data_IF_310609140938
#
_entry.id   IF_310609140938
#
_cell.length_a   1.000
_cell.length_b   1.000
_cell.length_c   1.000
_cell.angle_alpha   90.00
_cell.angle_beta   90.00
_cell.angle_gamma   90.00
#
_symmetry.space_group_name_H-M   'P 1'
#
loop_
_entity.id
_entity.type
_entity.pdbx_description
1 polymer ?
#
# COMPACT_ATOMS: atom_id res chain seq x y z
N UNK A 1 35.40 14.97 -2.52
CA UNK A 1 34.67 14.45 -1.53
C UNK A 1 33.54 14.53 -1.34
N UNK A 2 32.63 15.99 -1.09
CA UNK A 2 31.44 16.35 -1.00
C UNK A 2 30.92 15.23 -1.94
N UNK A 3 31.05 15.53 -3.28
CA UNK A 3 30.26 14.85 -4.18
C UNK A 3 30.00 13.26 -4.72
N UNK A 4 30.99 12.45 -3.88
CA UNK A 4 31.01 11.20 -3.65
C UNK A 4 30.03 10.96 -2.23
N UNK A 5 30.59 11.82 -0.99
CA UNK A 5 29.02 11.81 0.10
C UNK A 5 27.61 11.91 -0.60
N UNK A 6 27.70 12.69 -1.15
CA UNK A 6 25.83 13.58 -1.36
C UNK A 6 25.49 12.33 -2.39
N UNK A 7 25.71 11.32 -3.56
CA UNK A 7 25.66 10.46 -3.93
C UNK A 7 25.50 9.13 -3.29
N UNK A 8 26.27 9.14 -2.14
CA UNK A 8 25.96 7.76 -1.18
C UNK A 8 24.61 8.32 -0.47
N UNK A 9 24.41 9.43 0.04
CA UNK A 9 23.56 9.68 0.69
C UNK A 9 22.16 9.31 -0.10
N UNK A 10 21.95 10.05 -1.38
CA UNK A 10 20.93 9.73 -1.85
C UNK A 10 20.87 8.35 -2.92
N UNK A 11 21.57 7.40 -2.79
CA UNK A 11 21.38 6.27 -3.17
C UNK A 11 20.77 5.13 -1.86
N UNK A 12 21.44 5.67 -0.81
CA UNK A 12 20.99 5.00 0.44
C UNK A 12 19.52 5.44 0.72
N UNK A 13 19.12 6.71 0.76
CA UNK A 13 17.77 7.28 0.70
C UNK A 13 17.01 6.71 -0.29
N UNK A 14 17.48 6.56 -1.41
CA UNK A 14 16.51 5.76 -2.52
C UNK A 14 16.74 4.06 -2.46
N UNK A 15 17.24 3.55 -1.63
CA UNK A 15 17.58 1.97 -1.46
C UNK A 15 16.57 1.96 0.02
N UNK A 16 16.24 2.58 0.82
CA UNK A 16 15.61 2.74 1.97
C UNK A 16 14.38 3.64 1.91
N UNK A 17 13.47 3.78 1.49
CA UNK A 17 12.26 5.19 1.33
C UNK A 17 11.79 5.41 3.12
N UNK A 18 11.89 4.46 3.91
CA UNK A 18 11.39 4.59 4.90
C UNK A 18 12.85 5.18 6.06
N UNK A 19 13.91 5.31 5.79
CA UNK A 19 14.99 5.56 6.75
C UNK A 19 14.87 7.15 6.97
N UNK A 20 14.84 7.24 8.47
CA UNK A 20 14.39 8.18 9.08
C UNK A 20 16.37 9.65 8.89
N UNK A 21 15.97 10.77 8.78
CA UNK A 21 17.10 11.50 8.23
C UNK A 21 18.20 11.18 9.37
N UNK A 22 17.70 10.63 11.16
CA UNK A 22 18.84 10.65 11.93
C UNK A 22 19.34 9.17 11.37
N UNK A 23 18.59 8.38 11.18
CA UNK A 23 19.30 6.65 10.74
C UNK A 23 20.58 7.49 9.64
N UNK A 24 20.36 8.51 8.42
CA UNK A 24 20.94 8.88 7.76
C UNK A 24 22.21 9.27 7.81
N UNK A 25 22.09 9.91 8.90
CA UNK A 25 23.23 10.73 9.67
C UNK A 25 24.64 9.94 10.84
N UNK A 26 23.64 9.03 11.33
CA UNK A 26 24.44 7.86 11.20
C UNK A 26 25.24 7.06 10.57
N UNK A 27 24.19 6.81 9.66
CA UNK A 27 24.96 6.21 8.05
C UNK A 27 25.99 6.72 7.90
N UNK A 28 26.15 7.97 7.73
CA UNK A 28 27.10 8.89 7.19
C UNK A 28 28.01 9.19 7.88
N UNK A 29 28.07 9.06 9.34
CA UNK A 29 28.92 9.24 10.61
C UNK A 29 29.71 7.90 10.35
N UNK A 30 29.33 6.72 10.60
CA UNK A 30 30.14 5.38 10.35
C UNK A 30 30.88 5.78 8.95
N UNK A 31 30.47 6.31 7.64
CA UNK A 31 31.40 6.30 6.57
C UNK A 31 32.49 7.26 7.01
N UNK A 32 32.41 7.81 8.25
CA UNK A 32 33.68 8.67 8.46
C UNK A 32 33.06 10.64 7.54
N UNK A 33 32.10 10.82 7.66
CA UNK A 33 30.85 12.16 7.27
C UNK A 33 29.94 12.79 8.03
N UNK A 34 30.54 13.16 8.77
CA UNK A 34 29.58 14.64 9.43
C UNK A 34 28.86 15.25 9.09
N UNK A 35 27.51 15.08 9.19
CA UNK A 35 26.40 16.36 8.41
C UNK A 35 25.68 16.41 9.23
N UNK A 36 24.83 17.77 9.59
CA UNK A 36 23.85 18.30 9.73
C UNK A 36 22.81 17.88 9.60
N UNK A 37 21.65 17.79 10.00
CA UNK A 37 20.31 16.91 9.77
C UNK A 37 19.46 18.21 8.94
N UNK A 38 19.91 18.96 8.52
CA UNK A 38 19.12 19.91 7.67
C UNK A 38 19.85 19.97 6.41
N UNK A 39 21.45 20.01 6.45
CA UNK A 39 21.81 19.64 5.65
C UNK A 39 21.85 18.47 4.68
N UNK A 40 21.18 17.16 5.18
CA UNK A 40 21.39 16.16 4.53
C UNK A 40 19.52 16.66 4.15
N UNK A 41 18.58 16.66 5.21
CA UNK A 41 17.30 17.19 4.37
C UNK A 41 17.37 18.20 2.88
N UNK A 42 18.12 19.28 2.97
CA UNK A 42 18.22 19.88 1.69
C UNK A 42 18.89 19.42 0.69
N UNK A 43 19.70 18.38 0.92
CA UNK A 43 20.44 17.56 -0.33
C UNK A 43 19.67 16.45 -0.58
N UNK A 44 18.51 16.06 -0.03
CA UNK A 44 17.72 15.06 -0.84
C UNK A 44 16.72 15.51 -1.02
N UNK A 45 15.71 16.75 -0.53
CA UNK A 45 15.02 17.84 -1.85
C UNK A 45 15.48 18.32 -2.86
N UNK A 46 16.68 18.96 -2.80
CA UNK A 46 17.78 19.14 -4.00
C UNK A 46 17.46 17.55 -4.93
N UNK A 47 17.26 16.96 -4.46
CA UNK A 47 17.52 15.30 -5.34
C UNK A 47 16.18 14.64 -5.38
N UNK A 48 15.07 15.50 -5.23
CA UNK A 48 13.74 15.26 -5.58
C UNK A 48 13.08 14.12 -4.58
N UNK A 49 13.82 13.96 -3.36
CA UNK A 49 13.31 12.73 -2.44
C UNK A 49 12.69 13.92 -1.57
N UNK A 50 11.59 13.68 -0.88
CA UNK A 50 10.30 14.01 -0.12
C UNK A 50 10.38 12.49 0.90
N UNK A 51 9.69 13.62 2.21
CA UNK A 51 9.08 12.91 3.03
C UNK A 51 7.91 12.12 2.62
N UNK A 52 7.21 11.12 2.81
CA UNK A 52 5.72 11.13 2.44
C UNK A 52 5.24 9.46 2.84
N UNK A 53 3.74 9.81 3.35
CA UNK A 53 3.20 8.86 4.22
C UNK A 53 2.54 7.73 3.20
N UNK A 54 2.97 6.34 3.46
CA UNK A 54 2.63 5.21 2.48
C UNK A 54 0.88 4.88 2.71
N UNK A 55 0.48 4.74 2.04
CA UNK A 55 -1.19 4.83 1.54
C UNK A 55 -1.27 3.44 2.34
N UNK A 56 -2.16 3.22 3.26
CA UNK A 56 -2.74 2.08 3.63
C UNK A 56 -3.21 1.24 2.47
N UNK A 57 -3.12 -0.01 2.25
CA UNK A 57 -3.26 -0.93 1.20
C UNK A 57 -3.97 -2.60 1.69
N UNK A 58 -5.48 -3.14 1.53
CA UNK A 58 -5.20 -4.39 1.55
C UNK A 58 -3.96 -5.42 1.68
N UNK A 59 -3.75 -6.40 1.99
CA UNK A 59 -2.42 -7.12 1.93
C UNK A 59 -3.15 -7.81 1.02
N UNK A 60 -2.21 -7.81 -0.06
CA UNK A 60 -2.86 -8.96 -1.50
C UNK A 60 -2.04 -10.24 -1.20
N UNK A 61 -2.52 -11.47 -1.52
CA UNK A 61 -1.73 -13.24 -1.26
C UNK A 61 -1.39 -13.00 -2.95
N UNK A 62 -0.02 -14.02 -3.45
CA UNK A 62 0.28 -14.21 -4.39
C UNK A 62 -1.29 -14.64 -5.41
N UNK A 63 -2.01 -15.63 -4.92
CA UNK A 63 -3.43 -16.12 -5.34
C UNK A 63 -3.81 -14.60 -5.91
N UNK A 64 -4.53 -13.76 -5.01
CA UNK A 64 -5.70 -12.87 -5.12
C UNK A 64 -4.38 -11.98 -6.63
N UNK A 65 -3.63 -11.54 -6.07
CA UNK A 65 -2.37 -11.05 -7.52
C UNK A 65 -3.01 -11.60 -8.46
N UNK A 66 -2.67 -13.06 -8.93
CA UNK A 66 -2.98 -13.45 -10.22
C UNK A 66 -4.30 -14.02 -10.63
N UNK A 67 -5.32 -13.96 -9.90
CA UNK A 67 -6.49 -14.20 -10.46
C UNK A 67 -7.30 -12.24 -10.30
N UNK A 68 -6.93 -11.53 -10.12
CA UNK A 68 -6.59 -9.99 -10.41
C UNK A 68 -6.26 -9.67 -11.69
N UNK A 69 -5.01 -10.15 -12.06
CA UNK A 69 -4.13 -9.77 -13.21
C UNK A 69 -4.92 -10.55 -14.10
N UNK A 70 -5.36 -12.03 -14.14
CA UNK A 70 -6.48 -12.69 -14.94
C UNK A 70 -7.43 -11.70 -16.01
N UNK A 71 -7.97 -11.35 -14.84
CA UNK A 71 -8.89 -10.76 -14.96
C UNK A 71 -9.35 -9.16 -15.25
N UNK A 72 -7.66 -8.69 -15.17
CA UNK A 72 -7.97 -7.43 -15.73
C UNK A 72 -6.91 -7.70 -17.34
N UNK A 73 -6.50 -8.57 -17.43
CA UNK A 73 -6.25 -9.21 -18.44
C UNK A 73 -7.06 -9.48 -19.63
N UNK A 74 -7.90 -10.34 -19.40
CA UNK A 74 -9.33 -10.95 -20.23
C UNK A 74 -10.37 -9.71 -20.36
N UNK A 75 -10.61 -8.97 -19.39
CA UNK A 75 -11.13 -7.70 -19.82
C UNK A 75 -10.71 -6.39 -20.43
N UNK A 76 -9.61 -6.30 -20.41
CA UNK A 76 -8.86 -5.34 -21.32
C UNK A 76 -9.24 -4.83 -22.34
N UNK A 77 -10.09 -5.31 -23.34
CA UNK A 77 -10.65 -5.61 -24.84
C UNK A 77 -12.22 -5.85 -24.64
N UNK A 78 -12.66 -6.17 -23.47
CA UNK A 78 -14.17 -5.92 -23.08
C UNK A 78 -14.49 -4.58 -24.00
N UNK A 79 -15.56 -4.25 -24.67
CA UNK A 79 -16.79 -3.53 -25.14
C UNK A 79 -17.62 -2.57 -24.11
N UNK A 80 -17.31 -1.30 -23.95
CA UNK A 80 -18.25 -0.46 -23.07
C UNK A 80 -19.45 -1.29 -22.67
N UNK A 81 -20.45 -1.61 -23.87
CA UNK A 81 -21.93 -2.23 -23.76
C UNK A 81 -21.34 -3.32 -22.48
N UNK A 82 -20.11 -4.28 -22.46
CA UNK A 82 -20.17 -5.36 -21.40
C UNK A 82 -20.60 -4.99 -20.05
N UNK A 83 -19.96 -3.81 -19.81
CA UNK A 83 -19.80 -3.15 -18.34
C UNK A 83 -21.19 -2.16 -17.76
N UNK A 84 -21.72 -1.49 -19.14
CA UNK A 84 -22.94 -1.08 -18.78
C UNK A 84 -23.99 -1.87 -18.40
N UNK A 85 -24.18 -3.29 -18.56
CA UNK A 85 -24.62 -4.48 -17.92
C UNK A 85 -24.51 -4.78 -17.00
N UNK A 86 -23.69 -4.47 -16.30
CA UNK A 86 -23.52 -5.17 -15.35
C UNK A 86 -23.69 -4.27 -13.77
N UNK A 87 -24.46 -5.20 -12.94
CA UNK A 87 -24.78 -4.39 -11.93
C UNK A 87 -23.62 -4.53 -10.90
N UNK A 88 -22.91 -3.12 -10.12
CA UNK A 88 -21.98 -3.67 -9.02
C UNK A 88 -22.89 -3.23 -7.48
N UNK A 89 -23.17 -4.59 -6.67
CA UNK A 89 -23.40 -3.90 -5.18
C UNK A 89 -21.83 -4.59 -4.38
N UNK A 90 -22.36 -3.58 -3.40
CA UNK A 90 -21.03 -3.70 -2.40
C UNK A 90 -21.85 -4.06 -0.79
N UNK A 91 -21.55 -4.13 0.51
CA UNK A 91 -22.22 -3.95 1.64
C UNK A 91 -21.05 -3.52 2.09
N UNK A 92 -21.29 -1.99 2.78
CA UNK A 92 -20.51 -1.72 3.70
C UNK A 92 -21.64 -1.03 5.32
N UNK A 93 -20.65 -1.18 6.17
CA UNK A 93 -21.32 -1.00 7.49
C UNK A 93 -21.60 0.44 7.51
N UNK A 94 -22.89 1.11 7.96
CA UNK A 94 -23.13 2.43 8.13
C UNK A 94 -23.14 2.27 9.85
N UNK A 95 -22.28 2.88 10.36
CA UNK A 95 -22.07 3.55 12.00
C UNK A 95 -22.95 4.71 12.44
N UNK A 96 -23.97 4.79 13.27
CA UNK A 96 -25.40 5.75 13.27
C UNK A 96 -24.14 6.90 14.27
N UNK A 97 -23.77 6.48 14.89
CA UNK A 97 -22.86 7.26 16.03
C UNK A 97 -21.14 7.81 15.69
N UNK A 98 -21.13 9.24 15.45
CA UNK A 98 -19.89 9.23 14.41
C UNK A 98 -18.58 9.30 15.77
N UNK A 99 -17.95 8.54 15.92
CA UNK A 99 -16.65 8.69 16.91
C UNK A 99 -16.16 7.40 16.88
N UNK A 100 -15.14 7.21 15.20
CA UNK A 100 -14.33 6.51 14.90
C UNK A 100 -12.72 6.83 15.31
N UNK A 101 -12.18 6.36 16.97
CA UNK A 101 -11.12 6.16 17.40
C UNK A 101 -10.50 5.43 16.31
N UNK A 102 -9.26 5.87 16.12
CA UNK A 102 -8.44 4.50 14.91
C UNK A 102 -7.89 3.68 15.77
N UNK A 103 -8.72 2.81 15.61
CA UNK A 103 -8.62 1.03 15.96
C UNK A 103 -8.21 0.40 14.82
N UNK A 104 -6.60 -0.04 15.51
CA UNK A 104 -5.62 -1.22 14.76
C UNK A 104 -6.32 -2.23 15.27
N UNK A 105 -7.55 -2.45 13.94
CA UNK A 105 -7.64 -3.77 13.86
C UNK A 105 -7.18 -5.14 13.28
N UNK A 106 -6.65 -5.99 14.43
CA UNK A 106 -5.33 -6.96 14.15
C UNK A 106 -7.01 -8.26 13.06
N UNK A 107 -6.03 -9.24 12.01
CA UNK A 107 -6.93 -9.94 11.64
C UNK A 107 -7.96 -11.05 13.23
N UNK A 108 -8.60 -11.16 13.23
CA UNK A 108 -9.69 -12.39 13.88
C UNK A 108 -9.61 -13.77 13.49
N UNK A 109 -9.01 -14.17 14.13
CA UNK A 109 -8.97 -15.69 13.92
C UNK A 109 -9.97 -16.22 13.74
N UNK A 110 -10.72 -16.75 12.73
CA UNK A 110 -12.26 -17.61 12.45
C UNK A 110 -12.20 -19.09 13.55
N UNK A 111 -13.42 -18.54 14.58
CA UNK A 111 -13.63 -19.50 15.28
C UNK A 111 -15.44 -20.10 14.44
N UNK A 112 -15.35 -21.44 13.99
CA UNK A 112 -16.51 -21.96 13.36
C UNK A 112 -17.35 -22.10 14.73
N UNK A 113 -18.18 -21.23 13.96
CA UNK A 113 -20.03 -22.02 14.63
C UNK A 113 -20.83 -21.86 14.17
N UNK A 114 -21.14 -22.88 13.57
CA UNK A 114 -22.57 -23.34 12.03
C UNK A 114 -23.33 -22.82 12.30
N UNK A 115 -24.25 -21.87 11.93
CA UNK A 115 -25.49 -21.76 11.59
C UNK A 115 -25.84 -21.70 9.90
N UNK A 116 -26.50 -22.35 9.00
CA UNK A 116 -26.82 -22.25 7.68
C UNK A 116 -28.11 -21.50 7.91
N UNK A 117 -27.87 -20.76 6.81
CA UNK A 117 -29.05 -20.09 5.99
C UNK A 117 -28.80 -20.28 4.50
N UNK A 118 -29.68 -20.99 4.25
CA UNK A 118 -29.47 -21.64 2.42
C UNK A 118 -29.57 -20.37 1.54
N UNK A 119 -29.30 -19.82 1.16
CA UNK A 119 -29.90 -18.69 -0.42
C UNK A 119 -28.82 -19.44 -1.58
N UNK A 120 -29.46 -20.16 -2.98
CA UNK A 120 -29.38 -20.27 -4.08
C UNK A 120 -29.34 -18.58 -4.58
N UNK A 121 -28.17 -18.63 -5.01
CA UNK A 121 -27.48 -17.29 -5.64
C UNK A 121 -27.03 -17.75 -7.10
N UNK A 122 -27.93 -17.58 -8.02
CA UNK A 122 -27.62 -17.80 -9.46
C UNK A 122 -26.65 -16.94 -9.75
N UNK A 123 -25.46 -17.37 -10.11
CA UNK A 123 -24.26 -17.15 -10.97
C UNK A 123 -24.50 -15.56 -11.10
N UNK A 124 -23.32 -14.58 -10.53
CA UNK A 124 -22.43 -13.50 -10.79
C UNK A 124 -21.85 -12.81 -9.93
N UNK A 125 -20.61 -13.13 -9.60
CA UNK A 125 -19.94 -12.18 -8.68
C UNK A 125 -18.53 -12.35 -8.27
N UNK A 126 -17.48 -12.47 -9.87
CA UNK A 126 -16.42 -13.40 -9.56
C UNK A 126 -15.51 -11.96 -9.90
N UNK A 127 -15.20 -10.87 -9.01
CA UNK A 127 -14.31 -10.17 -9.18
C UNK A 127 -13.81 -9.41 -7.92
N UNK A 128 -14.23 -9.30 -6.86
CA UNK A 128 -14.00 -9.06 -5.54
C UNK A 128 -12.40 -9.75 -4.50
N UNK A 129 -12.74 -11.32 -5.20
CA UNK A 129 -12.22 -12.03 -4.29
C UNK A 129 -10.96 -12.77 -4.72
N UNK A 130 -11.27 -12.95 -5.88
CA UNK A 130 -9.97 -13.90 -6.77
C UNK A 130 -8.62 -13.40 -6.92
#
# INVERSE_FOLDING_TARGET
MYEKMRRKLVREASKRPTATLKELQEFLASTGCVLHVTTISRILHMNGLWGRVARRKPFLTKKNIQARLKVAKTNIKSPKSTWENVLWSDETKVELSGAKKKSHTSPKEHHTHSEAWGWQHHALGLFFFS
#
